data_IF_235417919147
#
_entry.id   IF_235417919147
#
_cell.length_a   1.000
_cell.length_b   1.000
_cell.length_c   1.000
_cell.angle_alpha   90.00
_cell.angle_beta   90.00
_cell.angle_gamma   90.00
#
_symmetry.space_group_name_H-M   'P 1'
#
loop_
_entity.id
_entity.type
_entity.pdbx_description
1 polymer ?
#
# COMPACT_ATOMS: atom_id res chain seq x y z
N UNK A 1 -0.57 12.69 24.03
CA UNK A 1 -0.32 13.36 22.60
C UNK A 1 -0.66 12.30 21.59
N UNK A 2 -1.38 12.63 20.62
CA UNK A 2 -1.45 12.15 19.60
C UNK A 2 -0.68 12.64 18.67
N UNK A 3 -0.23 12.21 17.27
CA UNK A 3 0.65 12.96 16.51
C UNK A 3 -0.39 12.51 15.44
N UNK A 4 -1.07 13.32 15.37
CA UNK A 4 -1.65 13.63 14.08
C UNK A 4 -0.78 14.56 13.01
N UNK A 5 0.01 13.98 12.42
CA UNK A 5 0.90 14.10 11.46
C UNK A 5 -0.18 14.93 10.02
N UNK A 6 -0.79 16.16 10.38
CA UNK A 6 -1.34 16.68 9.47
C UNK A 6 -0.27 17.19 7.94
N UNK A 7 -0.06 16.32 7.04
CA UNK A 7 0.21 16.56 5.60
C UNK A 7 -0.80 17.69 4.99
N UNK A 8 -0.67 19.16 5.10
CA UNK A 8 -1.55 19.76 4.49
C UNK A 8 -1.07 19.91 3.02
N UNK A 9 -1.40 19.74 1.58
CA UNK A 9 -0.97 20.31 0.52
C UNK A 9 0.52 20.34 0.20
N UNK A 10 1.26 19.16 0.56
CA UNK A 10 1.97 18.68 -0.84
C UNK A 10 2.09 17.66 -1.37
N UNK A 11 1.98 18.21 -2.71
CA UNK A 11 1.66 16.96 -3.93
C UNK A 11 2.06 15.58 -3.80
N UNK A 12 1.20 15.17 -4.07
CA UNK A 12 1.45 13.35 -3.67
C UNK A 12 2.88 12.86 -4.62
N UNK A 13 3.66 14.03 -5.08
CA UNK A 13 4.97 13.38 -6.10
C UNK A 13 6.42 14.00 -5.29
N UNK A 14 6.30 14.68 -4.56
CA UNK A 14 7.52 15.09 -4.01
C UNK A 14 7.90 14.42 -2.42
N UNK A 15 7.75 13.36 -1.77
CA UNK A 15 7.88 12.99 -0.77
C UNK A 15 7.33 11.48 -1.18
N UNK A 16 8.89 11.06 -0.70
CA UNK A 16 8.63 9.53 0.20
C UNK A 16 7.98 9.07 1.10
N UNK A 17 7.03 8.23 1.12
CA UNK A 17 6.12 7.77 1.84
C UNK A 17 6.39 6.27 2.09
N UNK A 18 6.68 5.69 3.49
CA UNK A 18 6.63 4.50 3.72
C UNK A 18 5.66 3.85 4.41
N UNK A 19 5.08 2.76 3.76
CA UNK A 19 4.33 1.93 4.35
C UNK A 19 3.98 1.08 5.62
N UNK A 20 5.62 0.71 5.52
CA UNK A 20 5.84 -0.44 6.49
C UNK A 20 7.67 -0.72 6.00
N UNK A 21 8.19 -2.03 6.76
CA UNK A 21 9.52 -1.95 6.55
C UNK A 21 9.99 -1.95 4.88
N UNK A 22 9.09 -2.90 4.02
CA UNK A 22 9.06 -3.04 2.63
C UNK A 22 8.57 -2.53 1.95
N UNK A 23 7.91 -1.84 2.01
CA UNK A 23 6.79 -1.26 1.15
C UNK A 23 6.94 1.04 1.20
N UNK A 24 6.66 1.03 0.02
CA UNK A 24 7.35 2.54 0.18
C UNK A 24 6.85 3.25 -1.25
N UNK A 25 6.01 4.58 -0.95
CA UNK A 25 6.14 5.29 -2.04
C UNK A 25 6.31 6.56 -2.37
N UNK A 26 7.30 6.31 -3.89
CA UNK A 26 8.63 7.31 -4.06
C UNK A 26 7.80 8.10 -5.43
N UNK A 27 7.47 9.45 -5.88
CA UNK A 27 7.80 10.22 -6.90
C UNK A 27 6.54 9.34 -7.80
N UNK A 28 5.36 8.94 -6.71
CA UNK A 28 4.14 8.45 -7.39
C UNK A 28 4.34 6.66 -8.07
N UNK A 29 5.49 6.27 -7.60
CA UNK A 29 5.62 4.68 -7.85
C UNK A 29 5.18 3.70 -6.23
N UNK A 30 4.97 2.78 -6.74
CA UNK A 30 4.93 1.64 -5.23
C UNK A 30 6.17 0.75 -5.09
N UNK A 31 6.76 0.76 -4.41
CA UNK A 31 8.54 0.05 -4.00
C UNK A 31 7.98 -1.12 -3.37
N UNK A 32 8.20 -2.40 -3.32
CA UNK A 32 8.56 -3.14 -2.59
C UNK A 32 10.06 -3.68 -2.55
N UNK A 33 10.78 -3.25 -1.45
CA UNK A 33 12.33 -3.36 -1.31
C UNK A 33 12.70 -2.34 -2.24
N UNK A 34 13.42 -2.88 -3.26
CA UNK A 34 13.94 -2.03 -3.83
C UNK A 34 13.19 -2.22 -5.63
N UNK A 35 12.45 -2.58 -5.51
CA UNK A 35 11.81 -2.99 -6.60
C UNK A 35 10.32 -2.29 -6.76
N UNK A 36 10.30 -1.97 -8.35
CA UNK A 36 8.55 -1.40 -8.48
C UNK A 36 8.09 -1.87 -9.21
N UNK A 37 6.58 -2.09 -8.06
CA UNK A 37 5.78 -2.84 -8.77
C UNK A 37 4.50 -2.08 -9.58
N UNK A 38 4.61 -2.43 -10.67
CA UNK A 38 4.13 -2.51 -11.94
C UNK A 38 2.64 -2.08 -11.44
N UNK A 39 1.98 -1.24 -12.01
CA UNK A 39 0.22 -1.13 -12.41
C UNK A 39 -0.20 -1.09 -10.74
N UNK A 40 0.17 -1.10 -9.67
CA UNK A 40 -0.09 -0.50 -8.26
C UNK A 40 -0.24 0.85 -8.66
N UNK A 41 -1.90 1.20 -8.09
CA UNK A 41 -2.45 2.98 -8.38
C UNK A 41 -1.74 3.25 -6.49
N UNK A 42 -0.92 4.18 -6.66
CA UNK A 42 0.17 4.81 -5.58
C UNK A 42 -0.98 5.62 -4.66
N UNK A 43 -2.02 5.80 -5.49
CA UNK A 43 -3.42 7.08 -4.65
C UNK A 43 -3.84 5.88 -3.75
N UNK A 44 -4.47 5.05 -3.80
CA UNK A 44 -4.66 3.98 -3.15
C UNK A 44 -3.90 2.53 -2.64
N UNK A 45 -2.90 3.18 -2.92
CA UNK A 45 -1.91 1.58 -1.85
C UNK A 45 -2.11 1.93 -0.24
N UNK A 46 -2.57 0.60 0.37
CA UNK A 46 -2.77 0.45 1.47
C UNK A 46 -1.96 -0.95 1.59
N UNK A 47 -1.23 -0.83 2.80
CA UNK A 47 -0.58 -2.33 3.23
C UNK A 47 -1.25 -2.65 4.89
N UNK A 48 -1.79 -4.04 4.53
CA UNK A 48 -2.45 -4.64 5.10
C UNK A 48 -1.74 -5.32 6.41
N UNK A 49 -1.29 -5.05 7.69
CA UNK A 49 -0.47 -6.19 8.33
C UNK A 49 0.59 -5.63 7.66
N UNK A 50 1.97 -6.31 7.79
CA UNK A 50 3.23 -6.47 7.40
C UNK A 50 3.32 -7.03 6.12
N UNK A 51 2.55 -7.06 5.33
CA UNK A 51 3.17 -8.38 4.04
C UNK A 51 2.01 -7.93 2.66
N UNK A 52 0.82 -7.83 2.86
CA UNK A 52 -0.50 -7.67 2.28
C UNK A 52 -0.44 -6.15 1.85
N UNK A 53 -0.15 -5.87 0.64
CA UNK A 53 -0.50 -4.52 -0.15
C UNK A 53 -1.71 -4.40 -1.00
N UNK A 54 -2.55 -3.86 -1.00
CA UNK A 54 -3.83 -3.43 -1.93
C UNK A 54 -3.81 -2.29 -2.71
N UNK A 55 -4.73 -1.90 -3.73
CA UNK A 55 -5.02 -0.60 -4.00
C UNK A 55 -6.10 -1.20 -4.62
N UNK A 56 -6.72 -0.21 -5.33
CA UNK A 56 -8.37 -0.44 -5.87
C UNK A 56 -9.17 -1.27 -6.30
N UNK A 57 -7.69 -2.22 -7.29
CA UNK A 57 -7.96 -3.26 -8.62
C UNK A 57 -7.04 -4.53 -8.10
N UNK A 58 -6.13 -4.03 -7.30
CA UNK A 58 -5.20 -5.59 -7.23
C UNK A 58 -4.42 -5.72 -5.50
N UNK A 59 -4.36 -7.09 -5.33
CA UNK A 59 -3.69 -7.75 -4.07
C UNK A 59 -2.08 -8.09 -4.44
N UNK A 60 -1.53 -7.68 -3.41
CA UNK A 60 0.18 -8.12 -3.83
C UNK A 60 0.70 -8.35 -2.36
N UNK A 61 1.40 -9.80 -2.45
CA UNK A 61 2.12 -10.32 -0.85
C UNK A 61 3.07 -10.56 -1.42
N UNK A 62 3.69 -9.77 -0.47
CA UNK A 62 5.50 -9.73 -0.32
C UNK A 62 6.16 -9.28 -2.25
N UNK A 63 5.22 -8.20 -2.53
CA UNK A 63 5.59 -7.34 -3.70
C UNK A 63 5.21 -8.73 -4.94
N UNK A 64 4.15 -9.94 -4.56
CA UNK A 64 3.79 -10.66 -5.89
C UNK A 64 2.24 -10.20 -5.62
N UNK A 65 1.95 -9.93 -7.18
CA UNK A 65 0.66 -9.48 -7.67
C UNK A 65 -0.35 -10.96 -7.52
N UNK A 66 -1.22 -10.88 -6.67
CA UNK A 66 -2.04 -12.17 -6.53
C UNK A 66 -2.97 -11.61 -7.53
N UNK A 67 -3.25 -13.09 -8.69
CA UNK A 67 -4.13 -13.02 -9.71
C UNK A 67 -5.75 -13.35 -9.12
N UNK A 68 -6.35 -13.36 -9.99
CA UNK A 68 -7.81 -13.74 -9.98
C UNK A 68 -8.82 -13.27 -8.49
N UNK A 69 -8.26 -12.00 -7.84
CA UNK A 69 -8.84 -11.95 -6.71
C UNK A 69 -10.12 -10.86 -7.07
N UNK A 70 -11.57 -11.32 -7.05
CA UNK A 70 -12.65 -10.01 -7.09
C UNK A 70 -12.28 -9.48 -5.93
N UNK A 71 -12.40 -7.99 -5.91
CA UNK A 71 -11.56 -7.13 -4.65
C UNK A 71 -13.49 -6.83 -3.96
N UNK A 72 -14.41 -7.41 -4.39
CA UNK A 72 -15.82 -7.20 -4.22
C UNK A 72 -15.80 -7.39 -2.13
N UNK A 73 -15.17 -8.33 -2.14
CA UNK A 73 -15.62 -8.81 -0.86
C UNK A 73 -14.49 -8.82 0.51
N UNK A 74 -13.37 -8.19 0.59
CA UNK A 74 -12.02 -8.35 1.54
C UNK A 74 -13.09 -7.77 3.09
N UNK A 75 -13.60 -8.35 3.63
CA UNK A 75 -14.05 -8.53 4.66
C UNK A 75 -12.83 -8.98 5.74
N UNK A 76 -12.66 -7.79 6.49
CA UNK A 76 -11.40 -7.89 7.54
C UNK A 76 -12.06 -9.02 8.74
N UNK A 77 -11.85 -10.62 7.54
CA UNK A 77 -11.81 -11.76 9.49
C UNK A 77 -11.22 -11.15 10.62
N UNK A 78 -11.78 -10.78 11.88
CA UNK A 78 -11.31 -10.38 12.94
C UNK A 78 -10.58 -11.56 13.53
N UNK A 79 -9.86 -10.86 14.33
CA UNK A 79 -8.75 -11.59 14.79
C UNK A 79 -9.18 -12.56 16.06
N UNK A 80 -8.84 -14.01 15.81
CA UNK A 80 -9.45 -14.40 16.30
C UNK A 80 -8.14 -15.98 15.97
N UNK A 81 -7.13 -15.60 16.58
CA UNK A 81 -5.96 -16.58 17.05
C UNK A 81 -6.14 -16.77 18.59
#
# INVERSE_FOLDING_TARGET
>A
MVLVLIFSNVGFGDIAQNLGDYYSIDKGKVYYKNKILEGVNPKTAELIGFSLLKDDKNVYYMGEKIKDIKIKNFEKLGQNY
#
